data_IF_421775634757
#
_entry.id   IF_421775634757
#
_cell.length_a   1.000
_cell.length_b   1.000
_cell.length_c   1.000
_cell.angle_alpha   90.00
_cell.angle_beta   90.00
_cell.angle_gamma   90.00
#
_symmetry.space_group_name_H-M   'P 1'
#
loop_
_entity.id
_entity.type
_entity.pdbx_description
1 polymer ?
#
# COMPACT_ATOMS: atom_id res chain seq x y z
N UNK A 1 -3.84 15.74 -10.69
CA UNK A 1 -3.93 13.72 -9.66
C UNK A 1 -4.75 14.27 -8.54
N UNK A 2 -5.96 13.31 -8.75
CA UNK A 2 -6.61 13.00 -7.02
C UNK A 2 -6.37 12.21 -6.29
N UNK A 3 -6.10 12.66 -4.71
CA UNK A 3 -5.83 12.22 -3.69
C UNK A 3 -6.55 10.95 -3.31
N UNK A 4 -6.10 9.61 -3.27
CA UNK A 4 -6.86 8.27 -3.03
C UNK A 4 -6.95 8.51 -1.33
N UNK A 5 -7.44 8.17 -0.69
CA UNK A 5 -7.68 7.68 0.66
C UNK A 5 -8.39 6.84 1.26
N UNK A 6 -7.99 5.98 2.18
CA UNK A 6 -9.49 5.04 2.93
C UNK A 6 -8.59 5.41 4.49
N UNK A 7 -9.74 5.52 5.16
CA UNK A 7 -9.51 5.79 7.01
C UNK A 7 -10.27 4.68 7.29
N UNK A 8 -10.12 3.31 7.33
CA UNK A 8 -11.14 2.38 8.26
C UNK A 8 -10.43 2.07 8.92
N UNK A 9 -9.67 2.76 9.96
CA UNK A 9 -9.39 2.46 11.13
C UNK A 9 -10.28 1.67 12.63
N UNK A 10 -9.28 1.00 12.80
CA UNK A 10 -8.33 0.29 13.05
C UNK A 10 -7.54 -0.83 12.13
N UNK A 11 -8.43 -0.92 11.03
CA UNK A 11 -8.10 -2.21 10.18
C UNK A 11 -7.46 -2.02 9.17
N UNK A 12 -7.87 -0.82 8.45
CA UNK A 12 -7.13 -0.79 7.06
C UNK A 12 -7.25 0.32 6.83
N UNK A 13 -5.85 1.44 6.06
CA UNK A 13 -5.86 2.73 5.66
C UNK A 13 -4.77 2.85 4.29
N UNK A 14 -5.10 3.74 3.84
CA UNK A 14 -3.99 3.81 2.90
C UNK A 14 -4.53 5.43 2.07
N UNK A 15 -3.25 5.70 1.53
CA UNK A 15 -2.90 6.98 0.91
C UNK A 15 -2.33 6.97 -0.13
N UNK A 16 -2.81 7.06 -1.55
CA UNK A 16 -2.26 7.08 -2.70
C UNK A 16 -2.79 8.43 -3.87
N UNK A 17 -1.70 8.15 -4.73
CA UNK A 17 -1.60 9.65 -5.49
C UNK A 17 -2.07 8.99 -7.71
N UNK A 18 -1.88 7.80 -7.63
CA UNK A 18 -2.19 6.90 -8.82
C UNK A 18 -0.89 6.84 -9.20
N UNK A 19 0.22 6.92 -8.86
CA UNK A 19 1.76 6.41 -9.27
C UNK A 19 2.30 5.89 -7.76
N UNK A 20 1.54 6.02 -6.67
CA UNK A 20 2.13 5.58 -5.43
C UNK A 20 0.86 5.27 -4.77
N UNK A 21 1.16 4.05 -3.76
CA UNK A 21 0.20 3.72 -2.86
C UNK A 21 0.75 3.08 -1.59
N UNK A 22 0.31 3.63 -0.12
CA UNK A 22 0.81 3.00 1.25
C UNK A 22 -0.30 2.75 1.78
N UNK A 23 -0.46 1.46 2.05
CA UNK A 23 -1.21 0.48 2.55
C UNK A 23 -0.73 -0.17 4.12
N UNK A 24 -1.56 0.67 5.05
CA UNK A 24 -1.43 -0.12 6.82
C UNK A 24 -2.23 -1.04 6.57
N UNK A 25 -2.26 -2.43 6.83
CA UNK A 25 -3.57 -3.53 7.25
C UNK A 25 -3.31 -4.33 8.15
N UNK A 26 -4.05 -3.99 9.22
CA UNK A 26 -4.09 -5.04 10.35
C UNK A 26 -4.01 -6.72 9.53
N UNK A 27 -3.19 -7.01 10.60
CA UNK A 27 -2.92 -8.77 10.44
C UNK A 27 -4.55 -9.10 10.60
N UNK A 28 -5.30 -8.90 11.33
CA UNK A 28 -6.27 -9.21 11.85
C UNK A 28 -7.70 -9.21 10.49
N UNK A 29 -7.47 -8.22 9.54
CA UNK A 29 -7.82 -7.79 8.31
C UNK A 29 -7.74 -8.72 7.06
N UNK A 30 -8.82 -9.24 6.61
CA UNK A 30 -8.50 -9.95 5.31
C UNK A 30 -8.22 -8.89 4.22
N UNK A 31 -7.63 -9.23 2.97
CA UNK A 31 -7.63 -8.87 1.39
C UNK A 31 -8.89 -9.02 1.15
N UNK A 32 -9.49 -10.12 1.44
CA UNK A 32 -10.54 -10.34 1.15
C UNK A 32 -12.15 -9.38 2.08
N UNK A 33 -11.55 -9.04 2.76
CA UNK A 33 -12.58 -8.07 3.90
C UNK A 33 -13.27 -7.25 2.61
N UNK A 34 -14.73 -6.99 3.00
CA UNK A 34 -15.15 -5.63 2.08
C UNK A 34 -14.47 -4.08 2.27
N UNK A 35 -13.97 -4.47 3.29
CA UNK A 35 -13.24 -2.74 3.59
C UNK A 35 -11.52 -2.48 3.17
N UNK A 36 -11.47 -3.81 1.98
CA UNK A 36 -10.11 -3.78 1.85
C UNK A 36 -10.09 -3.31 0.61
N UNK A 37 -11.73 -3.90 -0.04
CA UNK A 37 -12.32 -3.83 -1.86
C UNK A 37 -11.36 -1.98 -2.14
N UNK A 38 -12.06 -1.24 -1.41
CA UNK A 38 -11.79 0.43 -2.22
C UNK A 38 -9.92 0.20 -2.26
N UNK A 39 -9.42 -0.63 -1.65
CA UNK A 39 -7.67 -0.50 -1.76
C UNK A 39 -7.47 -0.93 -3.09
N UNK A 40 -8.13 -2.83 -3.21
CA UNK A 40 -7.29 -3.11 -4.22
C UNK A 40 -8.24 -3.14 -5.96
N UNK A 41 -9.24 -2.37 -5.84
CA UNK A 41 -10.02 -1.66 -7.27
C UNK A 41 -8.69 -0.40 -7.31
N UNK A 42 -8.11 0.40 -6.18
CA UNK A 42 -7.55 1.30 -6.93
C UNK A 42 -6.04 0.73 -7.35
N UNK A 43 -5.84 -0.12 -6.97
CA UNK A 43 -4.54 -0.89 -7.24
C UNK A 43 -4.29 -1.62 -8.38
N UNK A 44 -5.70 -2.08 -8.89
CA UNK A 44 -5.74 -2.66 -10.31
C UNK A 44 -6.25 -1.44 -11.28
N UNK A 45 -7.03 -0.71 -10.54
CA UNK A 45 -7.22 0.87 -11.75
C UNK A 45 -6.16 1.81 -12.01
N UNK A 46 -5.17 1.66 -11.52
CA UNK A 46 -3.55 2.15 -11.56
C UNK A 46 -2.26 1.28 -11.88
N UNK A 47 -2.98 0.11 -12.14
CA UNK A 47 -1.86 -0.89 -12.53
C UNK A 47 -0.92 -1.13 -11.93
N UNK A 48 -1.06 -0.40 -10.25
CA UNK A 48 -0.07 -0.60 -9.59
C UNK A 48 0.65 -1.92 -8.85
N UNK A 49 1.81 -2.18 -8.46
CA UNK A 49 2.97 -3.57 -8.60
C UNK A 49 3.31 -3.12 -6.70
N UNK A 50 3.44 -4.64 -6.15
CA UNK A 50 3.60 -4.10 -4.89
C UNK A 50 5.57 -4.18 -5.28
N UNK A 51 6.11 -2.77 -3.97
CA UNK A 51 7.27 -2.87 -4.48
C UNK A 51 8.47 -3.09 -2.81
N UNK A 52 7.24 -2.95 -1.75
CA UNK A 52 7.51 -3.70 -0.64
C UNK A 52 6.71 -3.57 0.36
N UNK A 53 6.84 -5.00 1.67
CA UNK A 53 6.16 -5.17 2.23
C UNK A 53 6.77 -4.96 3.73
N UNK A 54 6.77 -4.96 5.18
CA UNK A 54 7.03 -4.67 6.24
C UNK A 54 5.63 -5.19 7.55
N UNK A 55 5.92 -5.82 8.36
CA UNK A 55 5.28 -6.34 9.21
C UNK A 55 5.92 -4.92 10.61
N UNK A 56 5.31 -4.85 11.04
CA UNK A 56 5.39 -3.14 12.05
C UNK A 56 3.82 -2.73 12.61
N UNK A 57 4.19 -2.41 14.02
CA UNK A 57 3.02 -1.40 14.75
C UNK A 57 2.50 -0.19 14.09
N UNK A 58 1.36 0.39 13.79
CA UNK A 58 1.10 1.35 13.30
C UNK A 58 -0.27 1.76 14.66
N UNK A 59 0.02 3.39 14.53
CA UNK A 59 -0.25 4.15 15.63
C UNK A 59 -2.27 4.14 15.02
N UNK A 60 -2.82 3.88 15.94
CA UNK A 60 -4.59 4.04 15.68
C UNK A 60 -5.04 2.53 14.90
N UNK A 61 -4.06 1.89 14.79
CA UNK A 61 -4.62 0.21 14.06
C UNK A 61 -4.57 -0.68 15.30
N UNK A 62 -5.23 -1.92 14.99
CA UNK A 62 -5.57 -3.20 15.99
C UNK A 62 -4.40 -3.95 15.34
N UNK A 63 -2.77 -4.20 16.78
CA UNK A 63 -2.03 -5.26 16.28
C UNK A 63 -0.79 -4.63 15.51
N UNK A 64 -0.69 -5.69 15.08
CA UNK A 64 0.44 -5.30 14.08
C UNK A 64 0.18 -5.27 12.77
N UNK A 65 0.57 -4.62 11.72
CA UNK A 65 0.32 -4.26 10.39
C UNK A 65 0.99 -4.83 8.99
N UNK A 66 0.56 -5.08 8.27
CA UNK A 66 1.53 -5.30 7.17
C UNK A 66 1.46 -4.17 6.39
N UNK A 67 2.40 -3.35 6.52
CA UNK A 67 2.70 -1.64 5.28
C UNK A 67 3.46 -2.36 4.37
N UNK A 68 2.21 -2.13 3.11
CA UNK A 68 2.45 -2.29 1.33
C UNK A 68 3.06 -1.21 0.99
N UNK A 69 3.87 -1.14 0.26
CA UNK A 69 4.56 -0.01 -0.25
C UNK A 69 4.03 -0.50 -1.99
N UNK A 70 2.96 0.24 -2.81
CA UNK A 70 2.52 -0.07 -4.25
C UNK A 70 2.97 1.08 -5.18
N UNK A 71 3.46 0.66 -6.27
CA UNK A 71 4.34 2.02 -7.03
C UNK A 71 3.54 1.05 -8.66
N UNK A 72 3.70 1.96 -9.72
CA UNK A 72 3.58 1.91 -11.16
C UNK A 72 4.91 1.41 -11.41
N UNK A 73 4.76 0.17 -12.38
CA UNK A 73 5.79 -0.46 -13.19
C UNK A 73 7.29 0.32 -13.49
N UNK A 74 7.02 1.65 -13.90
CA UNK A 74 7.49 2.22 -14.84
C UNK A 74 8.80 2.41 -13.15
N UNK A 75 7.74 3.27 -11.93
CA UNK A 75 8.45 3.79 -11.00
C UNK A 75 9.12 2.76 -10.15
N UNK A 76 8.67 1.05 -10.19
CA UNK A 76 9.56 0.24 -9.90
C UNK A 76 10.48 0.02 -10.31
N UNK A 77 10.78 -0.08 -11.67
CA UNK A 77 12.26 0.18 -12.23
C UNK A 77 13.19 0.82 -11.99
N UNK A 78 12.51 1.90 -12.13
CA UNK A 78 13.59 3.17 -11.77
C UNK A 78 14.49 3.21 -10.18
N UNK A 79 13.56 2.92 -9.15
CA UNK A 79 13.94 2.46 -7.36
C UNK A 79 14.46 1.26 -7.29
N UNK A 80 14.35 0.18 -8.16
CA UNK A 80 15.40 -1.10 -8.42
C UNK A 80 16.67 -0.73 -9.09
N UNK A 81 16.94 0.25 -10.39
CA UNK A 81 18.43 0.35 -11.06
C UNK A 81 18.99 1.58 -9.90
N UNK A 82 18.12 2.35 -9.31
CA UNK A 82 18.99 3.03 -8.48
C UNK A 82 19.55 2.62 -6.90
N UNK A 83 18.96 1.80 -6.70
CA UNK A 83 19.29 0.44 -5.16
C UNK A 83 20.40 -0.32 -5.95
N UNK A 84 20.49 -0.62 -7.04
CA UNK A 84 21.83 -1.65 -7.69
C UNK A 84 22.68 -0.50 -7.90
N UNK A 85 22.88 1.12 -8.37
CA UNK A 85 23.94 1.84 -8.13
C UNK A 85 24.86 2.36 -6.99
N UNK A 86 23.92 1.91 -5.73
CA UNK A 86 24.45 2.89 -4.66
C UNK A 86 24.85 1.53 -3.65
N UNK A 87 25.10 0.02 -4.57
CA UNK A 87 25.51 -0.70 -3.83
C UNK A 87 26.65 -1.05 -4.19
#
# INVERSE_FOLDING_TARGET
MKLFRVAEAPWVTAVGDGTQLTVARSLACSVSDPKYLPVAAYIEDHGLVLFETAIRPEQGMYGRCEVSHYTTPEVRSLLLMNLEENR
#
